data_IF_155027444732
#
_entry.id   IF_155027444732
#
_cell.length_a   1.000
_cell.length_b   1.000
_cell.length_c   1.000
_cell.angle_alpha   90.00
_cell.angle_beta   90.00
_cell.angle_gamma   90.00
#
_symmetry.space_group_name_H-M   'P 1'
#
loop_
_entity.id
_entity.type
_entity.pdbx_description
1 polymer ?
#
# COMPACT_ATOMS: atom_id res chain seq x y z
N UNK A 1 -42.10 39.07 8.09
CA UNK A 1 -41.47 37.81 7.05
C UNK A 1 -40.42 37.48 7.78
N UNK A 2 -40.65 36.04 8.37
CA UNK A 2 -39.87 35.20 9.30
C UNK A 2 -38.80 34.55 8.05
N UNK A 3 -37.65 35.07 8.11
CA UNK A 3 -36.45 34.24 7.39
C UNK A 3 -36.60 32.95 7.73
N UNK A 4 -36.90 31.85 6.67
CA UNK A 4 -36.56 30.31 6.92
C UNK A 4 -35.01 30.10 6.75
N UNK A 5 -34.77 30.30 8.13
CA UNK A 5 -33.00 29.72 8.04
C UNK A 5 -32.96 28.11 7.55
N UNK A 6 -32.37 27.84 6.04
CA UNK A 6 -32.47 26.50 5.65
C UNK A 6 -31.13 25.76 6.08
N UNK A 7 -31.71 24.75 6.79
CA UNK A 7 -31.33 23.98 7.32
C UNK A 7 -30.39 23.08 6.36
N UNK A 8 -28.90 22.94 6.91
CA UNK A 8 -28.14 22.51 6.07
C UNK A 8 -28.63 21.21 6.02
N UNK A 9 -28.06 20.20 4.71
CA UNK A 9 -28.60 19.11 3.93
C UNK A 9 -27.31 18.11 4.27
N UNK A 10 -27.87 16.92 5.32
CA UNK A 10 -26.67 16.03 6.14
C UNK A 10 -26.97 15.04 5.19
N UNK A 11 -25.84 14.38 4.17
CA UNK A 11 -25.44 13.78 3.39
C UNK A 11 -24.36 13.03 3.29
N UNK A 12 -24.23 11.25 3.03
CA UNK A 12 -22.87 10.72 2.83
C UNK A 12 -22.10 11.43 1.71
N UNK A 13 -20.38 11.16 1.90
CA UNK A 13 -19.75 11.60 0.80
C UNK A 13 -20.16 10.87 -0.24
N UNK A 14 -20.89 9.97 -0.33
CA UNK A 14 -21.11 8.53 -1.75
C UNK A 14 -22.46 9.63 -2.45
N UNK A 15 -23.26 10.00 -1.72
CA UNK A 15 -24.62 10.66 -2.16
C UNK A 15 -24.59 12.03 -2.34
N UNK A 16 -23.01 12.91 -1.84
CA UNK A 16 -22.81 14.19 -2.38
C UNK A 16 -22.16 13.94 -4.03
N UNK A 17 -21.05 13.21 -3.89
CA UNK A 17 -20.48 12.51 -5.16
C UNK A 17 -21.36 12.02 -6.60
N UNK A 18 -22.05 11.35 -6.12
CA UNK A 18 -23.45 11.09 -6.68
C UNK A 18 -24.52 12.16 -7.03
N UNK A 19 -24.40 13.06 -6.57
CA UNK A 19 -25.56 14.48 -6.60
C UNK A 19 -24.88 15.29 -7.72
N UNK A 20 -22.95 15.52 -6.99
CA UNK A 20 -21.98 16.23 -8.07
C UNK A 20 -22.03 15.45 -9.76
N UNK A 21 -22.13 14.52 -9.62
CA UNK A 21 -22.07 13.87 -11.34
C UNK A 21 -23.44 13.48 -11.97
N UNK A 22 -24.44 13.82 -11.77
CA UNK A 22 -25.75 14.11 -12.12
C UNK A 22 -25.73 15.73 -12.27
N UNK A 23 -25.00 16.70 -11.74
CA UNK A 23 -25.01 18.35 -12.17
C UNK A 23 -24.14 18.41 -13.48
N UNK A 24 -23.23 17.32 -13.98
CA UNK A 24 -21.90 17.01 -14.45
C UNK A 24 -23.07 17.04 -15.85
N UNK A 25 -23.31 15.54 -15.12
CA UNK A 25 -24.50 15.23 -17.19
C UNK A 25 -25.35 15.99 -17.47
N UNK A 26 -25.85 16.60 -16.45
CA UNK A 26 -27.16 17.49 -16.41
C UNK A 26 -26.50 19.01 -17.49
N UNK A 27 -25.64 19.16 -16.86
CA UNK A 27 -24.75 20.37 -17.73
C UNK A 27 -24.22 19.98 -19.37
N UNK A 28 -24.01 18.96 -19.26
CA UNK A 28 -23.21 18.10 -20.93
C UNK A 28 -24.73 17.77 -21.65
N UNK A 29 -25.48 18.40 -21.05
CA UNK A 29 -27.40 17.71 -22.06
C UNK A 29 -27.87 18.84 -22.00
N UNK A 30 -27.46 20.20 -21.35
CA UNK A 30 -27.90 21.26 -21.20
C UNK A 30 -26.74 22.10 -22.53
N UNK A 31 -25.73 21.66 -23.36
CA UNK A 31 -24.88 22.05 -24.09
C UNK A 31 -23.89 23.16 -23.69
N UNK A 32 -23.45 23.01 -22.06
CA UNK A 32 -22.56 23.64 -21.34
C UNK A 32 -21.76 22.75 -20.88
N UNK A 33 -20.42 22.02 -21.75
CA UNK A 33 -19.55 20.93 -21.59
C UNK A 33 -18.29 21.84 -20.75
N UNK A 34 -17.92 23.32 -20.94
CA UNK A 34 -16.73 23.95 -20.03
C UNK A 34 -17.45 24.02 -18.62
N UNK A 35 -18.79 23.99 -18.66
CA UNK A 35 -18.89 24.24 -17.01
C UNK A 35 -19.40 22.59 -16.39
N UNK A 36 -19.49 22.15 -17.29
CA UNK A 36 -19.46 20.45 -16.76
C UNK A 36 -17.92 20.00 -16.56
N UNK A 37 -17.07 20.17 -17.30
CA UNK A 37 -15.99 19.72 -16.43
C UNK A 37 -15.36 20.44 -15.82
N UNK A 38 -15.48 21.63 -16.10
CA UNK A 38 -15.25 22.56 -14.48
C UNK A 38 -15.77 21.93 -13.14
N UNK A 39 -17.43 21.59 -13.23
CA UNK A 39 -17.32 20.96 -12.35
C UNK A 39 -17.09 19.52 -11.60
N UNK A 40 -16.33 18.65 -12.61
CA UNK A 40 -16.24 17.52 -12.66
C UNK A 40 -14.65 17.24 -11.96
N UNK A 41 -13.96 18.30 -12.44
CA UNK A 41 -12.72 18.90 -11.75
C UNK A 41 -12.91 19.41 -10.06
N UNK A 42 -13.88 19.93 -9.81
CA UNK A 42 -14.04 20.09 -8.24
C UNK A 42 -13.83 18.85 -7.49
N UNK A 43 -13.23 19.02 -6.27
CA UNK A 43 -13.89 18.00 -4.73
C UNK A 43 -15.04 17.86 -4.67
N UNK A 44 -15.49 16.55 -4.26
CA UNK A 44 -16.75 16.68 -3.50
C UNK A 44 -17.21 16.90 -2.35
N UNK A 45 -15.80 17.57 -1.45
CA UNK A 45 -16.18 18.70 -0.58
C UNK A 45 -16.43 20.13 -0.81
N UNK A 46 -15.47 20.51 -1.59
CA UNK A 46 -15.75 21.82 -1.77
C UNK A 46 -16.78 21.61 -2.94
N UNK A 47 -17.90 20.88 -3.26
CA UNK A 47 -19.27 20.90 -4.19
C UNK A 47 -19.54 21.18 -2.58
N UNK A 48 -19.65 20.37 -1.87
CA UNK A 48 -20.59 20.35 -0.45
C UNK A 48 -20.76 21.37 -0.06
N UNK A 49 -19.27 22.00 0.40
CA UNK A 49 -19.25 23.59 0.66
C UNK A 49 -20.35 24.59 -0.06
N UNK A 50 -20.20 24.61 -1.48
CA UNK A 50 -20.79 25.99 -2.22
C UNK A 50 -22.23 25.16 -2.07
N UNK A 51 -22.53 24.51 -1.84
CA UNK A 51 -23.97 23.63 -1.75
C UNK A 51 -24.87 24.21 -0.11
N UNK A 52 -23.49 23.95 0.30
CA UNK A 52 -24.24 24.20 1.78
C UNK A 52 -24.31 22.60 2.52
N UNK A 53 -23.85 21.46 2.07
CA UNK A 53 -24.00 20.27 2.13
C UNK A 53 -23.16 20.10 3.20
N UNK A 54 -23.71 19.18 4.47
CA UNK A 54 -22.75 18.50 5.66
C UNK A 54 -22.66 17.48 5.26
N UNK A 55 -21.49 16.94 5.11
CA UNK A 55 -21.05 15.47 4.93
C UNK A 55 -20.74 14.86 6.10
N UNK A 56 -21.98 13.76 6.32
CA UNK A 56 -21.49 12.82 7.75
C UNK A 56 -20.86 11.89 8.25
N UNK A 57 -19.96 11.34 6.31
CA UNK A 57 -19.64 10.46 6.30
C UNK A 57 -18.23 10.45 5.98
N UNK A 58 -17.07 11.77 6.12
CA UNK A 58 -16.18 12.05 4.98
C UNK A 58 -15.32 11.17 5.12
N UNK A 59 -14.84 10.82 3.81
CA UNK A 59 -13.64 9.59 3.06
C UNK A 59 -12.72 10.56 3.22
N UNK A 60 -11.85 10.37 4.06
CA UNK A 60 -10.57 10.97 4.76
C UNK A 60 -9.36 10.90 3.17
N UNK A 61 -9.58 11.73 2.69
CA UNK A 61 -8.39 12.28 1.91
C UNK A 61 -7.82 13.31 2.61
N UNK A 62 -6.83 12.86 3.21
CA UNK A 62 -5.85 13.92 3.88
C UNK A 62 -5.36 15.27 3.15
N UNK A 63 -5.84 16.33 3.32
CA UNK A 63 -5.31 17.52 3.08
C UNK A 63 -3.61 16.94 2.89
N UNK A 64 -2.95 17.52 1.84
CA UNK A 64 -1.64 18.04 2.03
C UNK A 64 -1.18 19.14 3.23
N UNK A 65 -1.81 19.57 4.70
CA UNK A 65 -1.16 20.36 5.02
C UNK A 65 -0.84 19.44 6.28
N UNK A 66 0.60 19.86 6.48
CA UNK A 66 1.44 19.85 8.07
C UNK A 66 1.30 19.50 9.12
N UNK A 67 0.49 18.30 9.03
CA UNK A 67 -0.29 17.89 10.34
C UNK A 67 1.47 16.95 10.78
N UNK A 68 1.48 17.17 11.69
CA UNK A 68 3.11 16.41 12.37
C UNK A 68 2.52 15.00 12.69
N UNK A 69 2.91 14.19 12.25
CA UNK A 69 2.45 12.67 12.80
C UNK A 69 3.46 12.21 14.39
N UNK A 70 2.85 11.90 14.91
CA UNK A 70 2.84 11.24 16.46
C UNK A 70 3.36 10.21 16.32
N UNK A 71 4.85 10.02 17.11
CA UNK A 71 5.62 8.67 17.14
C UNK A 71 5.02 7.76 17.49
N UNK A 72 5.65 6.94 17.38
CA UNK A 72 5.87 5.39 17.95
C UNK A 72 5.02 5.11 19.57
N UNK A 73 6.22 6.32 20.52
CA UNK A 73 6.11 6.48 21.69
C UNK A 73 4.75 7.68 22.47
N UNK A 74 4.20 8.38 21.21
CA UNK A 74 3.01 8.97 21.58
C UNK A 74 1.70 8.35 21.83
N UNK A 75 1.70 7.44 20.42
CA UNK A 75 0.74 6.34 20.42
C UNK A 75 0.88 5.27 21.61
N UNK A 76 2.12 4.85 22.46
CA UNK A 76 2.03 3.74 23.24
C UNK A 76 1.31 4.67 24.80
N UNK A 77 2.20 5.89 24.64
CA UNK A 77 1.26 6.56 25.82
C UNK A 77 -0.07 7.10 25.65
N UNK A 78 -0.84 7.14 24.45
CA UNK A 78 -2.50 7.62 24.46
C UNK A 78 -2.99 6.10 24.84
N UNK A 79 -2.73 4.95 24.40
CA UNK A 79 -2.89 3.55 24.49
C UNK A 79 -2.83 3.28 26.37
N UNK A 80 -1.96 3.67 26.85
CA UNK A 80 -1.40 3.63 28.39
C UNK A 80 -2.16 4.34 29.48
N UNK A 81 -2.84 5.35 29.17
CA UNK A 81 -3.64 6.82 29.42
C UNK A 81 -5.28 5.93 29.42
N UNK A 82 -5.28 4.80 27.91
CA UNK A 82 -7.03 4.51 27.94
C UNK A 82 -7.14 3.31 28.98
N UNK A 83 -5.93 2.62 29.31
CA UNK A 83 -6.08 1.97 30.03
C UNK A 83 -6.32 1.53 31.87
N UNK A 84 -5.51 3.09 32.16
CA UNK A 84 -5.57 3.64 33.46
C UNK A 84 -7.06 4.41 33.71
N UNK A 85 -7.29 4.80 32.69
CA UNK A 85 -8.89 5.39 33.03
C UNK A 85 -9.83 4.45 33.36
N UNK A 86 -9.64 2.96 32.68
CA UNK A 86 -10.93 2.43 32.73
C UNK A 86 -10.30 1.25 34.08
N UNK A 87 -8.87 1.72 34.77
CA UNK A 87 -8.99 0.72 35.55
C UNK A 87 -9.18 1.50 37.42
N UNK A 88 -8.81 2.55 37.08
CA UNK A 88 -8.49 3.66 38.46
C UNK A 88 -9.37 4.93 38.94
N UNK A 89 -10.48 4.68 37.77
CA UNK A 89 -11.54 6.16 37.52
C UNK A 89 -10.43 7.36 37.17
N UNK A 90 -10.97 8.47 36.93
CA UNK A 90 -10.76 9.39 35.53
C UNK A 90 -9.60 10.79 36.77
N UNK A 91 -10.00 11.01 37.78
CA UNK A 91 -9.22 11.76 38.53
C UNK A 91 -7.99 11.04 39.17
N UNK A 92 -7.62 9.75 39.06
CA UNK A 92 -6.33 9.32 39.36
C UNK A 92 -5.32 9.37 38.07
N UNK A 93 -5.78 9.34 37.00
CA UNK A 93 -5.42 9.10 35.67
C UNK A 93 -4.98 10.49 35.40
N UNK A 94 -5.06 11.39 35.71
CA UNK A 94 -5.09 12.85 35.39
C UNK A 94 -4.01 13.81 36.45
N UNK A 95 -3.86 13.01 37.20
CA UNK A 95 -2.95 12.99 38.52
C UNK A 95 -0.88 12.44 37.86
N UNK A 96 -1.08 11.39 37.32
CA UNK A 96 -0.15 10.62 36.96
C UNK A 96 0.49 11.30 35.34
N UNK A 97 -0.80 11.47 34.79
CA UNK A 97 -0.39 12.10 33.62
C UNK A 97 0.80 13.68 33.47
N UNK A 98 0.19 14.32 34.32
CA UNK A 98 0.54 16.05 34.02
C UNK A 98 2.18 15.68 34.66
N UNK A 99 2.37 14.82 35.53
CA UNK A 99 3.52 14.61 36.42
C UNK A 99 4.90 14.09 35.00
N UNK A 100 4.65 12.65 34.31
CA UNK A 100 5.08 12.20 33.24
C UNK A 100 4.83 12.56 32.22
N UNK A 101 3.64 13.80 31.69
CA UNK A 101 4.51 15.02 30.79
C UNK A 101 5.18 16.07 30.46
N UNK A 102 5.13 16.25 31.60
CA UNK A 102 6.67 17.78 32.10
C UNK A 102 7.65 17.01 32.07
N UNK A 103 7.95 16.09 32.23
CA UNK A 103 9.24 14.96 32.58
C UNK A 103 9.47 14.66 30.76
N UNK A 104 8.72 14.63 30.06
CA UNK A 104 8.45 14.49 28.39
C UNK A 104 8.68 15.51 28.08
N UNK A 105 8.18 16.53 28.11
CA UNK A 105 8.38 17.39 27.07
C UNK A 105 10.04 18.11 27.43
N UNK A 106 10.15 18.19 28.88
CA UNK A 106 11.86 18.50 28.97
C UNK A 106 12.83 17.67 28.28
N UNK A 107 12.63 15.93 27.93
CA UNK A 107 13.26 15.15 27.16
C UNK A 107 13.16 15.58 25.45
N UNK A 108 12.40 15.82 25.53
CA UNK A 108 11.91 16.08 23.77
C UNK A 108 12.23 17.50 23.57
N UNK A 109 12.48 18.77 24.58
CA UNK A 109 12.94 19.85 24.11
C UNK A 109 14.69 19.89 23.92
N UNK A 110 15.02 19.18 25.54
CA UNK A 110 16.43 18.81 25.39
C UNK A 110 16.98 18.09 23.63
N UNK A 111 16.38 16.90 23.31
CA UNK A 111 16.36 16.25 21.91
C UNK A 111 16.93 17.32 20.58
N UNK A 112 15.52 17.80 20.77
CA UNK A 112 15.66 19.12 19.63
C UNK A 112 16.84 19.71 19.49
N UNK A 113 17.23 20.83 20.65
CA UNK A 113 18.20 21.09 20.87
C UNK A 113 19.66 20.71 20.62
N UNK A 114 19.64 19.59 21.24
CA UNK A 114 21.09 18.74 20.39
C UNK A 114 21.01 18.66 19.11
N UNK A 115 20.00 18.37 18.56
CA UNK A 115 19.48 17.73 17.05
C UNK A 115 20.30 19.35 16.27
N UNK A 116 19.65 20.40 16.70
CA UNK A 116 19.93 21.82 16.57
C UNK A 116 21.06 22.47 16.49
N UNK A 117 21.48 22.28 17.02
CA UNK A 117 23.26 22.00 18.03
C UNK A 117 24.14 21.21 16.68
N UNK A 118 23.72 20.18 16.35
CA UNK A 118 24.73 19.46 15.33
C UNK A 118 24.25 19.51 13.83
N UNK A 119 23.03 20.29 13.32
CA UNK A 119 22.42 20.84 12.40
C UNK A 119 23.58 21.91 11.82
N UNK A 120 23.94 22.82 12.74
CA UNK A 120 24.81 23.90 12.73
C UNK A 120 26.55 23.42 12.40
N UNK A 121 26.73 22.69 12.83
CA UNK A 121 28.12 22.39 13.05
C UNK A 121 28.46 21.45 11.72
N UNK A 122 27.88 21.46 10.32
CA UNK A 122 28.40 20.35 9.46
C UNK A 122 27.32 20.99 7.74
N UNK A 123 27.48 22.55 7.87
CA UNK A 123 26.97 22.53 6.11
C UNK A 123 27.18 22.15 4.72
N UNK A 124 28.95 21.65 4.96
CA UNK A 124 29.48 20.95 3.74
C UNK A 124 28.65 19.50 3.40
N UNK A 125 28.34 18.96 4.59
CA UNK A 125 27.40 17.71 3.95
C UNK A 125 26.02 17.77 3.12
N UNK A 126 25.64 18.88 3.68
CA UNK A 126 24.34 19.34 1.82
C UNK A 126 24.85 19.86 0.60
N UNK A 127 25.84 20.40 0.59
CA UNK A 127 26.47 20.22 -0.62
C UNK A 127 27.20 19.60 -1.28
N UNK A 128 27.45 18.18 -0.78
CA UNK A 128 28.04 17.09 -0.95
C UNK A 128 27.08 15.93 -1.34
N UNK A 129 25.96 16.23 -0.74
CA UNK A 129 24.76 15.05 -1.08
C UNK A 129 24.03 15.92 -2.42
N UNK A 130 23.42 17.08 -2.47
CA UNK A 130 23.07 18.34 -4.02
C UNK A 130 24.02 17.73 -5.30
N UNK A 131 25.52 17.59 -4.97
CA UNK A 131 25.95 17.34 -6.31
C UNK A 131 26.02 15.53 -6.58
N UNK A 132 25.84 14.79 -5.50
CA UNK A 132 25.57 13.05 -5.95
C UNK A 132 24.60 13.01 -6.79
N UNK A 133 23.70 13.40 -6.46
CA UNK A 133 22.29 13.47 -7.18
C UNK A 133 22.25 13.70 -8.68
N UNK A 134 23.35 14.01 -8.98
CA UNK A 134 23.64 14.44 -10.89
C UNK A 134 23.96 13.64 -11.84
N UNK A 135 24.43 12.40 -10.59
CA UNK A 135 25.12 11.21 -11.26
C UNK A 135 24.64 9.83 -10.58
N UNK A 136 23.71 9.50 -10.94
CA UNK A 136 23.12 8.39 -10.03
C UNK A 136 24.28 7.04 -9.89
N UNK A 137 24.84 6.62 -8.91
CA UNK A 137 25.53 5.33 -9.20
C UNK A 137 25.82 4.13 -10.81
N UNK A 138 24.06 4.34 -10.73
CA UNK A 138 23.68 3.53 -11.92
C UNK A 138 23.66 4.36 -13.06
N UNK A 139 23.62 5.46 -13.74
CA UNK A 139 23.64 5.81 -14.70
C UNK A 139 25.03 5.88 -15.30
N UNK A 140 26.06 6.28 -14.06
CA UNK A 140 26.99 5.55 -14.17
C UNK A 140 27.53 4.25 -15.04
N UNK A 141 27.22 3.47 -14.07
CA UNK A 141 26.97 1.72 -15.03
C UNK A 141 26.67 1.58 -16.19
N UNK A 142 25.10 1.90 -16.24
CA UNK A 142 24.76 1.96 -17.36
C UNK A 142 25.14 2.58 -18.73
N UNK A 143 26.40 3.56 -18.38
CA UNK A 143 27.30 4.50 -19.73
C UNK A 143 28.16 3.34 -19.37
N UNK A 144 29.19 2.60 -18.56
CA UNK A 144 29.45 2.43 -19.30
C UNK A 144 29.04 0.53 -19.74
N UNK A 145 28.67 0.21 -19.53
CA UNK A 145 27.68 -0.79 -19.92
C UNK A 145 27.66 -0.62 -21.79
N UNK A 146 27.45 0.58 -21.55
CA UNK A 146 27.28 0.70 -23.08
C UNK A 146 28.18 0.80 -23.98
N UNK A 147 29.35 1.61 -23.45
CA UNK A 147 30.25 1.57 -24.06
C UNK A 147 31.31 0.17 -24.25
N UNK A 148 31.10 -0.64 -23.14
CA UNK A 148 31.51 -2.27 -23.29
C UNK A 148 30.77 -3.15 -24.18
N UNK A 149 29.77 -2.60 -24.40
CA UNK A 149 28.91 -3.15 -25.43
C UNK A 149 28.98 -2.72 -26.77
N UNK A 150 29.29 -1.27 -27.33
CA UNK A 150 29.01 -0.64 -28.58
C UNK A 150 30.70 0.05 -28.86
N UNK A 151 31.47 -0.35 -28.31
CA UNK A 151 32.76 -0.07 -28.01
C UNK A 151 32.70 1.99 -28.32
N UNK A 152 31.90 2.67 -28.07
CA UNK A 152 31.84 3.89 -28.25
C UNK A 152 31.27 4.02 -27.11
N UNK A 153 31.64 5.61 -26.69
CA UNK A 153 30.68 6.56 -25.79
C UNK A 153 29.21 6.60 -26.13
N UNK A 154 28.57 7.13 -25.53
CA UNK A 154 27.15 7.20 -25.36
C UNK A 154 26.74 8.85 -25.94
N UNK A 155 26.49 9.01 -26.85
CA UNK A 155 26.02 10.49 -27.34
C UNK A 155 24.91 11.48 -26.61
N UNK A 156 23.92 10.67 -26.02
CA UNK A 156 22.96 11.12 -25.32
C UNK A 156 22.52 10.23 -24.50
N UNK A 157 22.21 10.21 -22.65
CA UNK A 157 21.49 9.72 -22.16
C UNK A 157 20.14 10.29 -21.25
N UNK A 158 19.14 9.30 -21.90
CA UNK A 158 17.66 9.54 -21.76
C UNK A 158 17.17 9.24 -20.32
N UNK A 159 16.82 9.12 -19.14
CA UNK A 159 15.87 8.80 -18.99
C UNK A 159 14.55 9.01 -18.78
N UNK A 160 13.76 7.28 -19.24
CA UNK A 160 12.72 7.26 -19.83
C UNK A 160 11.42 6.24 -18.69
N UNK A 161 10.57 7.23 -18.27
CA UNK A 161 9.75 6.73 -17.32
C UNK A 161 8.68 5.45 -17.95
N UNK A 162 8.78 4.94 -17.60
CA UNK A 162 8.00 3.42 -17.55
C UNK A 162 6.82 3.15 -16.51
N UNK A 163 5.69 3.47 -17.45
CA UNK A 163 4.10 3.14 -16.55
C UNK A 163 4.36 2.10 -16.45
N UNK A 164 4.13 1.07 -15.49
CA UNK A 164 3.55 -0.53 -15.38
C UNK A 164 1.97 0.03 -15.17
N UNK A 165 0.88 -1.13 -15.80
CA UNK A 165 -0.20 -0.59 -15.09
C UNK A 165 -0.58 -2.18 -14.57
N UNK A 166 -0.86 -2.21 -13.36
CA UNK A 166 -1.80 -3.10 -12.88
C UNK A 166 -3.39 -3.25 -13.04
N UNK A 167 -3.14 -4.38 -12.42
CA UNK A 167 -5.05 -4.88 -12.31
C UNK A 167 -5.68 -4.23 -10.98
N UNK A 168 -6.31 -3.39 -11.39
CA UNK A 168 -7.40 -2.28 -10.38
C UNK A 168 -8.28 -3.09 -9.68
N UNK A 169 -8.85 -3.83 -10.28
CA UNK A 169 -9.83 -5.01 -9.63
C UNK A 169 -9.64 -6.13 -9.67
N UNK A 170 -9.69 -6.72 -8.02
CA UNK A 170 -9.15 -8.07 -7.81
C UNK A 170 -10.14 -8.68 -7.08
N UNK A 171 -10.22 -9.72 -6.98
CA UNK A 171 -11.38 -10.44 -6.01
C UNK A 171 -10.43 -11.52 -5.06
N UNK A 172 -9.92 -10.87 -3.50
CA UNK A 172 -9.50 -11.20 -2.34
C UNK A 172 -9.82 -12.73 -2.25
N UNK A 173 -9.09 -14.04 -1.84
CA UNK A 173 -9.00 -14.92 -1.24
C UNK A 173 -9.23 -15.41 -0.50
N UNK A 174 -8.03 -14.89 0.58
CA UNK A 174 -7.83 -15.00 1.75
C UNK A 174 -6.35 -14.62 2.21
N UNK A 175 -5.64 -14.63 3.25
CA UNK A 175 -4.25 -14.44 3.47
C UNK A 175 -3.80 -15.79 3.09
N UNK A 176 -2.50 -15.38 2.57
CA UNK A 176 -1.39 -16.53 2.10
C UNK A 176 -0.66 -16.48 3.48
N UNK A 177 -0.50 -18.25 3.71
CA UNK A 177 0.10 -18.52 4.58
C UNK A 177 1.53 -19.21 4.34
N UNK A 178 1.27 -19.84 3.19
CA UNK A 178 2.12 -20.89 2.64
C UNK A 178 2.19 -21.24 1.07
N UNK A 179 3.51 -21.48 0.27
CA UNK A 179 4.14 -21.50 -1.50
C UNK A 179 4.62 -22.69 -0.85
N UNK A 180 4.45 -23.90 -1.58
CA UNK A 180 5.33 -25.03 -1.58
C UNK A 180 5.90 -25.52 -3.47
N UNK A 181 7.25 -25.18 -3.21
CA UNK A 181 7.66 -25.42 -4.67
C UNK A 181 8.32 -26.91 -4.58
N UNK A 182 8.16 -27.62 -5.78
CA UNK A 182 8.47 -28.66 -6.01
C UNK A 182 9.66 -28.86 -6.62
N UNK A 183 10.49 -27.93 -6.15
CA UNK A 183 12.25 -28.34 -5.93
C UNK A 183 12.29 -28.38 -4.29
N UNK A 184 11.13 -27.99 -3.50
CA UNK A 184 11.63 -28.51 -1.95
C UNK A 184 11.91 -27.07 -1.36
N UNK A 185 11.72 -26.06 -1.87
CA UNK A 185 12.06 -24.87 -1.55
C UNK A 185 10.38 -24.44 -0.36
N UNK A 186 10.28 -24.62 0.86
CA UNK A 186 8.81 -23.69 1.60
C UNK A 186 9.21 -22.59 1.73
N UNK A 187 8.17 -21.86 1.71
CA UNK A 187 8.22 -20.39 1.60
C UNK A 187 7.11 -20.03 2.11
N UNK A 188 7.10 -19.33 3.66
CA UNK A 188 6.10 -19.71 4.85
C UNK A 188 6.19 -17.71 5.16
N UNK A 189 4.85 -17.33 5.22
CA UNK A 189 4.03 -16.08 5.51
C UNK A 189 3.44 -16.12 6.98
N UNK A 190 4.20 -15.21 7.56
CA UNK A 190 3.48 -14.53 8.88
C UNK A 190 1.95 -14.04 8.62
N UNK A 191 1.07 -14.43 9.68
CA UNK A 191 0.00 -13.79 9.60
C UNK A 191 -0.06 -12.03 9.49
N UNK A 192 1.34 -11.74 10.38
CA UNK A 192 1.47 -9.94 10.53
C UNK A 192 1.85 -9.60 9.11
N UNK A 193 1.93 -10.77 8.11
CA UNK A 193 2.87 -10.01 6.87
C UNK A 193 2.20 -9.40 5.74
N UNK A 194 0.69 -10.11 6.50
CA UNK A 194 -0.60 -9.86 5.59
C UNK A 194 -0.56 -9.78 3.80
N UNK A 195 0.16 -10.86 3.55
CA UNK A 195 -0.02 -10.70 1.82
C UNK A 195 -1.13 -11.62 1.31
N UNK A 196 -1.87 -11.18 0.75
CA UNK A 196 -3.73 -11.45 0.13
C UNK A 196 -2.99 -12.36 -0.81
N UNK A 197 -3.68 -13.67 -0.86
CA UNK A 197 -4.10 -14.27 -2.61
C UNK A 197 -5.72 -13.53 -2.58
N UNK A 198 -5.43 -13.02 -4.24
CA UNK A 198 -6.39 -12.64 -5.37
C UNK A 198 -6.04 -13.15 -6.14
N UNK A 199 -7.52 -13.08 -7.29
CA UNK A 199 -7.36 -13.76 -8.27
C UNK A 199 -8.31 -12.45 -9.13
N UNK A 200 -7.74 -12.73 -10.27
CA UNK A 200 -9.01 -11.86 -11.48
C UNK A 200 -10.43 -11.83 -11.37
N UNK A 201 -10.91 -10.99 -11.63
CA UNK A 201 -12.64 -11.29 -11.49
C UNK A 201 -13.47 -12.21 -12.71
N UNK A 202 -12.33 -13.03 -13.54
CA UNK A 202 -13.20 -14.33 -13.74
C UNK A 202 -12.56 -15.36 -13.27
N UNK A 203 -11.70 -15.20 -12.30
CA UNK A 203 -11.32 -16.61 -11.83
C UNK A 203 -9.53 -16.98 -12.23
N UNK A 204 -9.02 -16.29 -13.54
CA UNK A 204 -8.51 -17.07 -14.60
C UNK A 204 -6.69 -17.03 -13.76
N UNK A 205 -6.66 -16.05 -14.12
CA UNK A 205 -5.50 -15.74 -13.00
C UNK A 205 -4.75 -15.41 -11.52
N UNK A 206 -4.35 -16.25 -10.24
CA UNK A 206 -3.90 -15.42 -9.03
C UNK A 206 -3.05 -14.38 -9.07
N UNK A 207 -3.04 -13.57 -7.83
CA UNK A 207 -1.95 -12.51 -7.48
C UNK A 207 -1.71 -12.35 -6.31
N UNK A 208 -0.86 -11.86 -5.96
CA UNK A 208 0.02 -11.55 -4.48
C UNK A 208 -0.16 -10.10 -4.17
N UNK A 209 -0.70 -9.98 -3.32
CA UNK A 209 -1.20 -8.37 -3.40
C UNK A 209 -0.52 -7.82 -1.46
N UNK A 210 -0.38 -6.43 -1.36
CA UNK A 210 0.00 -6.35 -0.41
C UNK A 210 1.13 -7.16 0.40
N UNK A 211 1.20 -6.61 1.90
CA UNK A 211 2.01 -7.45 2.87
C UNK A 211 3.38 -7.25 2.39
N UNK A 212 3.92 -8.04 3.12
CA UNK A 212 5.75 -8.41 3.06
C UNK A 212 5.66 -9.48 1.51
N UNK A 213 6.44 -9.22 0.75
CA UNK A 213 6.56 -10.45 0.15
C UNK A 213 7.65 -10.64 -0.80
N UNK A 214 8.87 -10.28 -0.09
CA UNK A 214 10.07 -10.41 -0.31
C UNK A 214 10.75 -11.33 0.29
N UNK A 215 11.16 -11.98 -0.93
CA UNK A 215 11.94 -13.70 -1.04
C UNK A 215 13.47 -13.49 -1.14
N UNK A 216 14.11 -12.49 -0.52
CA UNK A 216 15.54 -12.11 -0.82
C UNK A 216 16.16 -13.08 -0.10
N UNK A 217 15.67 -13.10 1.53
CA UNK A 217 16.74 -13.50 1.91
C UNK A 217 16.29 -15.05 1.84
N UNK A 218 15.42 -15.88 1.51
CA UNK A 218 14.92 -17.41 1.16
C UNK A 218 16.11 -17.87 -0.08
N UNK A 219 15.69 -16.71 -1.12
CA UNK A 219 16.74 -17.11 -2.47
C UNK A 219 17.85 -16.84 -2.14
N UNK A 220 18.47 -16.05 -1.33
CA UNK A 220 20.07 -16.58 -1.29
C UNK A 220 20.57 -17.16 -0.21
N UNK A 221 19.81 -17.93 0.57
CA UNK A 221 19.91 -19.13 1.19
C UNK A 221 19.69 -20.40 0.50
N UNK A 222 19.19 -20.48 -0.46
CA UNK A 222 18.59 -21.38 -1.10
C UNK A 222 19.64 -21.78 -2.73
N UNK A 223 20.71 -20.25 -2.55
CA UNK A 223 21.46 -20.34 -3.66
C UNK A 223 21.00 -19.83 -5.22
N UNK A 224 20.07 -19.37 -5.37
CA UNK A 224 19.48 -18.39 -6.33
C UNK A 224 20.45 -17.15 -6.44
N UNK A 225 20.81 -17.18 -7.74
CA UNK A 225 21.76 -15.78 -8.47
C UNK A 225 20.71 -14.74 -7.88
N UNK A 226 21.86 -13.64 -7.17
CA UNK A 226 21.09 -12.50 -6.55
C UNK A 226 21.55 -10.92 -7.37
N UNK A 227 22.29 -11.41 -8.91
CA UNK A 227 22.39 -10.83 -10.02
C UNK A 227 21.62 -9.50 -11.32
N UNK A 228 20.45 -10.95 -10.77
CA UNK A 228 19.38 -11.07 -11.62
C UNK A 228 18.14 -9.79 -11.41
N UNK A 229 17.29 -9.38 -11.99
CA UNK A 229 16.75 -8.51 -11.17
C UNK A 229 14.90 -9.47 -11.05
N UNK A 230 14.65 -10.27 -12.10
CA UNK A 230 13.76 -11.01 -12.33
C UNK A 230 14.44 -12.75 -11.75
N UNK A 231 13.60 -13.08 -10.71
CA UNK A 231 14.39 -14.36 -10.53
C UNK A 231 13.33 -15.88 -11.09
N UNK A 232 13.24 -16.86 -11.80
CA UNK A 232 12.50 -17.68 -11.79
C UNK A 232 12.88 -18.65 -10.70
N UNK A 233 12.11 -18.67 -9.29
CA UNK A 233 11.92 -19.85 -8.02
C UNK A 233 11.66 -21.32 -8.54
N UNK A 234 10.72 -20.85 -9.86
CA UNK A 234 10.38 -23.05 -9.91
C UNK A 234 9.06 -22.67 -9.93
N UNK A 235 8.47 -24.21 -10.16
CA UNK A 235 6.89 -24.61 -10.30
C UNK A 235 6.25 -24.48 -8.82
N UNK A 236 5.35 -24.08 -8.57
CA UNK A 236 4.91 -24.16 -7.24
C UNK A 236 3.53 -25.16 -7.32
N UNK A 237 4.25 -25.95 -6.25
CA UNK A 237 3.10 -27.21 -6.06
C UNK A 237 1.94 -27.61 -5.51
N UNK A 238 1.62 -26.46 -4.11
CA UNK A 238 0.97 -25.74 -3.83
C UNK A 238 0.91 -24.82 -2.77
N UNK A 239 -0.22 -24.47 -2.83
CA UNK A 239 -0.71 -22.76 -1.83
C UNK A 239 -1.65 -23.34 -0.58
N UNK A 240 -1.37 -22.71 0.30
CA UNK A 240 -2.25 -23.08 1.43
C UNK A 240 -2.25 -21.09 1.94
N UNK A 241 -3.75 -20.60 2.05
CA UNK A 241 -4.07 -19.42 2.22
C UNK A 241 -5.44 -19.33 3.62
N UNK A 242 -5.52 -18.77 4.83
CA UNK A 242 -6.71 -19.36 5.27
C UNK A 242 -7.68 -17.89 4.55
N UNK A 243 -9.09 -18.56 4.50
CA UNK A 243 -10.11 -17.86 4.80
C UNK A 243 -11.56 -18.02 5.23
N UNK A 244 -12.86 -17.56 5.50
CA UNK A 244 -13.79 -17.84 5.86
C UNK A 244 -14.42 -18.24 4.31
N UNK A 245 -15.57 -19.15 5.08
CA UNK A 245 -16.16 -19.67 3.38
C UNK A 245 -17.73 -19.52 4.17
N UNK A 246 -18.64 -19.76 2.83
CA UNK A 246 -20.35 -19.67 3.83
C UNK A 246 -20.40 -21.38 3.36
N UNK A 247 -20.11 -21.69 2.80
CA UNK A 247 -20.17 -23.55 3.67
C UNK A 247 -19.41 -23.91 4.21
N UNK A 248 -19.00 -23.55 4.94
CA UNK A 248 -17.85 -23.84 6.13
C UNK A 248 -18.42 -22.62 7.83
N UNK A 249 -19.48 -22.45 7.39
CA UNK A 249 -20.56 -21.21 8.31
C UNK A 249 -19.35 -20.50 8.46
N UNK A 250 -18.83 -19.80 7.64
CA UNK A 250 -17.92 -18.57 7.77
C UNK A 250 -16.90 -18.90 9.06
N UNK A 251 -16.10 -19.61 9.40
CA UNK A 251 -15.26 -20.69 10.14
C UNK A 251 -14.01 -20.33 9.28
N UNK A 252 -13.18 -19.38 10.37
CA UNK A 252 -11.57 -18.79 9.72
C UNK A 252 -11.06 -20.69 9.72
N UNK A 253 -10.82 -20.71 8.65
CA UNK A 253 -9.91 -22.28 7.60
C UNK A 253 -8.71 -21.93 6.86
N UNK A 254 -7.98 -22.61 7.38
CA UNK A 254 -6.72 -23.21 6.41
C UNK A 254 -6.82 -24.00 4.90
N UNK A 255 -7.39 -23.19 3.83
CA UNK A 255 -7.31 -24.09 2.86
C UNK A 255 -6.01 -24.83 2.05
N UNK A 256 -5.81 -25.77 1.24
CA UNK A 256 -5.03 -26.04 0.99
C UNK A 256 -5.17 -26.51 -0.36
N UNK A 257 -4.40 -25.85 -1.63
CA UNK A 257 -4.67 -26.56 -3.40
C UNK A 257 -3.33 -27.09 -3.62
N UNK A 258 -3.39 -28.30 -4.08
CA UNK A 258 -2.07 -28.66 -4.80
C UNK A 258 -2.35 -28.49 -6.81
N UNK A 259 -1.50 -27.64 -6.88
CA UNK A 259 -1.65 -26.97 -8.54
C UNK A 259 -1.07 -28.53 -9.70
N UNK A 260 -1.88 -28.66 -10.66
CA UNK A 260 -1.23 -29.34 -11.85
C UNK A 260 -1.82 -31.22 -11.08
N UNK A 261 -2.53 -31.10 -10.45
CA UNK A 261 -2.76 -32.48 -9.73
C UNK A 261 -3.09 -33.29 -11.04
N UNK A 262 -4.41 -32.75 -11.62
CA UNK A 262 -5.00 -33.43 -12.88
C UNK A 262 -4.28 -33.39 -14.17
N UNK A 263 -3.83 -32.08 -14.52
CA UNK A 263 -3.22 -32.10 -15.88
C UNK A 263 -1.16 -32.04 -15.72
N UNK A 264 -1.36 -31.95 -14.61
CA UNK A 264 0.41 -31.69 -14.75
C UNK A 264 0.63 -30.25 -14.91
N UNK A 265 0.41 -29.89 -15.65
CA UNK A 265 0.45 -28.39 -15.26
C UNK A 265 0.34 -27.55 -14.36
N UNK A 266 1.64 -27.13 -13.88
CA UNK A 266 1.84 -26.20 -12.09
C UNK A 266 1.99 -24.74 -13.25
N UNK A 267 1.66 -23.84 -11.92
CA UNK A 267 2.17 -22.28 -12.12
C UNK A 267 3.76 -22.61 -11.80
N UNK A 268 4.59 -21.46 -12.37
CA UNK A 268 5.63 -21.01 -11.72
C UNK A 268 5.53 -19.53 -10.81
N UNK A 269 6.27 -19.74 -9.86
CA UNK A 269 6.81 -18.12 -9.11
C UNK A 269 8.13 -17.93 -9.71
N UNK A 270 8.06 -16.44 -9.71
CA UNK A 270 8.62 -15.11 -10.07
C UNK A 270 8.22 -14.60 -9.02
N UNK A 271 9.66 -14.01 -8.85
CA UNK A 271 10.28 -13.04 -8.08
C UNK A 271 10.86 -12.00 -8.49
N UNK A 272 10.43 -10.74 -8.76
CA UNK A 272 10.36 -8.96 -9.22
C UNK A 272 11.39 -8.36 -7.79
N UNK A 273 13.12 -8.65 -7.67
CA UNK A 273 13.46 -8.39 -6.67
C UNK A 273 13.78 -6.26 -6.74
N UNK A 274 13.39 -5.88 -7.48
CA UNK A 274 13.68 -4.62 -7.71
C UNK A 274 12.89 -4.20 -7.02
N UNK A 275 11.14 -4.65 -7.45
CA UNK A 275 9.74 -4.39 -6.57
C UNK A 275 9.55 -5.02 -5.27
N UNK A 276 10.11 -6.04 -5.10
CA UNK A 276 10.12 -6.80 -3.99
C UNK A 276 8.73 -7.93 -3.83
N UNK A 277 8.15 -8.10 -5.19
CA UNK A 277 6.75 -8.72 -5.29
C UNK A 277 7.09 -10.03 -5.83
N UNK A 278 5.88 -11.35 -5.55
CA UNK A 278 5.98 -12.50 -6.35
C UNK A 278 4.89 -12.11 -7.40
N UNK A 279 5.00 -13.03 -8.52
CA UNK A 279 4.21 -13.34 -9.50
C UNK A 279 3.97 -15.11 -9.74
N UNK A 280 2.67 -15.75 -9.59
CA UNK A 280 2.62 -16.97 -10.26
C UNK A 280 2.53 -16.73 -11.76
N UNK A 281 2.97 -17.79 -12.82
CA UNK A 281 2.85 -17.86 -14.26
C UNK A 281 2.22 -18.89 -14.56
N UNK A 282 1.44 -19.31 -15.87
CA UNK A 282 1.16 -20.11 -16.06
C UNK A 282 0.27 -21.40 -15.09
N UNK A 283 0.10 -22.50 -15.75
CA UNK A 283 -0.54 -23.43 -14.73
C UNK A 283 -2.06 -23.47 -15.10
N UNK A 284 -2.79 -24.66 -15.18
CA UNK A 284 -4.33 -25.23 -15.08
C UNK A 284 -4.48 -25.12 -14.06
N UNK A 285 -4.97 -24.05 -13.72
CA UNK A 285 -5.93 -23.77 -12.07
C UNK A 285 -7.16 -22.72 -12.46
N UNK A 286 -8.31 -22.70 -12.05
CA UNK A 286 -9.28 -22.18 -11.61
C UNK A 286 -9.61 -22.17 -10.35
N UNK A 287 -10.18 -20.12 -10.16
CA UNK A 287 -11.10 -20.04 -9.23
C UNK A 287 -12.62 -19.98 -9.24
N UNK A 288 -13.03 -21.03 -8.44
CA UNK A 288 -14.52 -20.99 -8.72
C UNK A 288 -14.72 -21.20 -6.67
N UNK A 289 -15.96 -21.27 -6.45
CA UNK A 289 -16.83 -20.88 -4.86
C UNK A 289 -16.18 -21.76 -4.01
N UNK A 290 -15.91 -23.24 -4.76
CA UNK A 290 -15.41 -24.47 -3.61
C UNK A 290 -14.10 -24.14 -3.39
N UNK A 291 -13.54 -23.58 -4.49
CA UNK A 291 -11.70 -23.01 -4.19
C UNK A 291 -11.14 -22.81 -5.63
N UNK A 292 -9.98 -23.13 -5.32
CA UNK A 292 -9.16 -23.10 -6.44
C UNK A 292 -9.01 -24.52 -6.86
N UNK A 293 -9.07 -24.49 -8.42
CA UNK A 293 -9.69 -25.76 -8.86
C UNK A 293 -8.56 -26.13 -10.10
N UNK A 294 -7.76 -27.51 -10.23
CA UNK A 294 -7.26 -27.48 -11.73
C UNK A 294 -8.06 -27.72 -13.13
#
# INVERSE_FOLDING_TARGET
MKQRKNKAAAMTFDQVEARKERGVEGLRRLGEPEKADNLDDESVEDFAERKNITIVNPRSTRPLTGGKRKTRAEKSLAEYIKVLRTKHGASWALKVTNDEARKHETLVDAVKSQRAAERKKNPQRRASNSRRRRNSDDQAAATRKFQEFHGRRPETVKDIEVRQSDRRNLAGLGVLMYLQLAEGLPIRFAPQEKVILACDPQGNQLYFVGGNQDLSEILKKAGFDQSKDLVDVGECRYVIYTTDKDFDNFEEKDYQHEFGEESGERPRLMFDRLNKQMYLIGGAYQVKREGIVN
#
